data_IF_197402903650
#
_entry.id   IF_197402903650
#
_cell.length_a   1.000
_cell.length_b   1.000
_cell.length_c   1.000
_cell.angle_alpha   90.00
_cell.angle_beta   90.00
_cell.angle_gamma   90.00
#
_symmetry.space_group_name_H-M   'P 1'
#
loop_
_entity.id
_entity.type
_entity.pdbx_description
1 polymer ?
#
# COMPACT_ATOMS: atom_id res chain seq x y z
N UNK A 1 21.47 4.05 -13.50
CA UNK A 1 20.66 5.34 -13.64
C UNK A 1 19.31 5.33 -12.03
N UNK A 2 19.40 5.76 -11.63
CA UNK A 2 18.47 6.11 -10.23
C UNK A 2 17.05 5.94 -10.99
N UNK A 3 16.55 5.34 -10.34
CA UNK A 3 14.92 4.90 -10.30
C UNK A 3 14.09 5.66 -9.34
N UNK A 4 13.10 6.24 -9.03
CA UNK A 4 12.02 6.25 -7.82
C UNK A 4 12.04 5.43 -7.34
N UNK A 5 11.78 5.83 -5.80
CA UNK A 5 11.40 4.76 -4.52
C UNK A 5 12.58 3.51 -4.41
N UNK A 6 13.21 3.31 -5.58
CA UNK A 6 14.56 2.82 -5.17
C UNK A 6 15.26 3.24 -3.88
N UNK A 7 16.03 2.10 -3.38
CA UNK A 7 17.17 2.21 -2.60
C UNK A 7 18.80 1.54 -2.67
N UNK A 8 19.65 2.70 -2.11
CA UNK A 8 20.70 3.06 -3.06
C UNK A 8 21.91 2.61 -1.46
N UNK A 9 22.74 1.60 -1.32
CA UNK A 9 23.65 2.05 -0.32
C UNK A 9 24.32 3.05 -0.79
N UNK A 10 24.92 4.08 -0.40
CA UNK A 10 25.36 5.33 -0.88
C UNK A 10 26.32 6.00 0.06
N UNK A 11 27.71 6.53 -0.08
CA UNK A 11 28.42 6.87 0.44
C UNK A 11 28.26 9.11 0.32
N UNK A 12 28.89 9.26 1.14
CA UNK A 12 29.01 10.79 1.55
C UNK A 12 30.29 10.87 0.33
N UNK A 13 30.46 11.72 -0.30
CA UNK A 13 31.43 12.60 -1.42
C UNK A 13 31.33 14.00 -0.79
N UNK A 14 30.16 14.98 -0.47
CA UNK A 14 31.11 16.51 -0.03
C UNK A 14 29.99 16.76 0.71
N UNK A 15 29.56 17.54 1.80
CA UNK A 15 29.17 18.12 3.00
C UNK A 15 28.76 19.10 2.60
N UNK A 16 27.31 20.23 2.93
CA UNK A 16 27.33 21.44 2.75
C UNK A 16 26.13 21.81 3.92
N UNK A 17 25.85 23.21 4.06
CA UNK A 17 25.26 23.68 5.29
C UNK A 17 23.67 23.20 4.76
N UNK A 18 23.46 22.96 3.73
CA UNK A 18 22.29 22.48 3.01
C UNK A 18 21.66 21.03 2.37
N UNK A 19 23.10 19.86 3.15
CA UNK A 19 22.93 18.80 2.51
C UNK A 19 24.34 17.67 2.13
N UNK A 20 23.79 16.70 2.01
CA UNK A 20 24.90 16.01 0.98
C UNK A 20 25.11 15.44 -0.20
N UNK A 21 26.05 15.90 -0.58
CA UNK A 21 26.45 14.82 -2.31
C UNK A 21 26.56 13.76 -1.83
N UNK A 22 25.98 12.56 -2.69
CA UNK A 22 25.97 11.17 -1.70
C UNK A 22 26.56 10.19 -3.86
N UNK A 23 27.30 9.43 -3.33
CA UNK A 23 27.38 8.43 -4.98
C UNK A 23 26.77 7.32 -4.49
N UNK A 24 26.21 6.52 -5.07
CA UNK A 24 26.01 5.16 -5.46
C UNK A 24 26.27 4.79 -6.56
N UNK A 25 27.70 3.65 -6.36
CA UNK A 25 28.61 3.11 -7.76
C UNK A 25 28.58 3.82 -8.99
N UNK A 26 29.02 5.09 -8.90
CA UNK A 26 29.05 5.90 -9.82
C UNK A 26 27.91 7.08 -10.34
N UNK A 27 26.78 6.92 -9.64
CA UNK A 27 25.31 7.73 -9.71
C UNK A 27 25.42 8.77 -8.83
N UNK A 28 25.32 10.28 -8.87
CA UNK A 28 25.50 11.01 -7.92
C UNK A 28 23.95 11.31 -7.91
N UNK A 29 23.69 11.39 -6.36
CA UNK A 29 22.75 11.93 -5.69
C UNK A 29 22.77 13.04 -4.53
N UNK A 30 21.90 13.63 -3.85
CA UNK A 30 21.79 14.61 -3.35
C UNK A 30 20.93 14.21 -2.14
N UNK A 31 21.13 14.09 -0.44
CA UNK A 31 20.27 14.26 0.32
C UNK A 31 20.13 15.10 0.87
N UNK A 32 19.23 16.14 1.18
CA UNK A 32 19.11 17.48 1.83
C UNK A 32 18.91 17.28 3.43
N UNK A 33 19.39 18.37 3.89
CA UNK A 33 19.72 18.68 5.36
C UNK A 33 18.38 17.60 6.28
N UNK A 34 17.37 18.27 5.63
CA UNK A 34 16.06 17.81 6.27
C UNK A 34 15.67 16.55 6.26
N UNK A 35 16.28 15.62 5.04
CA UNK A 35 16.15 14.14 4.78
C UNK A 35 17.64 13.62 5.23
N UNK A 36 18.30 14.26 6.21
CA UNK A 36 19.21 13.08 7.16
C UNK A 36 18.52 13.32 8.17
N UNK A 37 18.83 11.63 9.21
CA UNK A 37 18.39 11.59 10.56
C UNK A 37 18.82 12.59 11.44
N UNK A 38 20.38 13.34 11.33
CA UNK A 38 20.50 13.85 11.81
C UNK A 38 19.96 15.40 12.22
N UNK A 39 19.19 15.69 11.24
CA UNK A 39 17.89 17.18 11.29
C UNK A 39 17.33 16.62 12.58
N UNK A 40 16.62 15.50 12.95
CA UNK A 40 15.32 15.11 13.51
C UNK A 40 15.63 14.21 15.26
N UNK A 41 16.89 14.14 15.04
CA UNK A 41 17.63 13.45 16.00
C UNK A 41 18.79 13.69 16.81
N UNK A 42 19.13 12.85 17.87
CA UNK A 42 20.97 13.52 17.85
C UNK A 42 21.93 12.33 17.04
N UNK A 43 21.24 11.95 16.16
CA UNK A 43 21.98 11.28 15.20
C UNK A 43 23.55 12.03 14.63
N UNK A 44 24.62 11.35 14.56
CA UNK A 44 25.78 12.18 14.25
C UNK A 44 25.74 12.94 13.16
N UNK A 45 25.98 14.16 12.66
CA UNK A 45 25.43 14.86 11.27
C UNK A 45 26.61 14.29 10.24
N UNK A 46 26.23 14.03 8.63
CA UNK A 46 26.51 13.01 7.79
C UNK A 46 28.10 13.74 7.72
N UNK A 47 29.09 13.21 7.36
CA UNK A 47 30.57 13.39 7.09
C UNK A 47 30.68 12.76 6.07
N UNK A 48 32.27 13.31 5.01
CA UNK A 48 32.92 12.63 4.34
C UNK A 48 33.05 11.34 4.31
N UNK A 49 32.80 10.20 3.35
CA UNK A 49 33.15 9.26 3.48
C UNK A 49 32.02 7.85 4.09
N UNK A 50 31.03 8.59 4.98
CA UNK A 50 30.12 8.16 5.61
C UNK A 50 29.30 7.07 4.70
N UNK A 51 28.69 5.88 5.28
CA UNK A 51 28.09 5.20 4.43
C UNK A 51 26.87 5.31 5.03
N UNK A 52 25.04 5.07 4.13
CA UNK A 52 24.44 5.33 4.46
C UNK A 52 23.24 4.37 3.69
N UNK A 53 22.34 3.53 3.84
CA UNK A 53 20.52 3.84 2.85
C UNK A 53 20.10 4.85 2.45
N UNK A 54 19.73 4.95 1.49
CA UNK A 54 19.13 6.43 0.81
C UNK A 54 17.97 5.60 -0.32
N UNK A 55 16.64 6.17 -0.08
CA UNK A 55 16.10 5.97 -0.95
C UNK A 55 15.60 7.28 -2.24
N UNK A 56 15.82 6.79 -3.84
CA UNK A 56 15.28 8.15 -4.54
C UNK A 56 13.94 8.65 -4.13
N UNK A 57 13.78 9.85 -3.85
CA UNK A 57 12.63 10.57 -4.23
C UNK A 57 12.38 11.22 -5.19
N UNK A 58 13.03 11.56 -6.12
CA UNK A 58 12.90 11.89 -7.34
C UNK A 58 14.23 12.17 -8.20
N UNK A 59 14.41 11.22 -9.09
CA UNK A 59 15.10 10.87 -10.03
C UNK A 59 15.37 11.50 -11.41
N UNK A 60 13.88 12.26 -11.79
CA UNK A 60 14.35 13.37 -12.69
C UNK A 60 15.56 14.47 -12.68
N UNK A 61 15.77 14.90 -11.02
CA UNK A 61 16.52 16.14 -10.98
C UNK A 61 18.08 15.71 -10.80
N UNK A 62 18.70 16.54 -11.64
CA UNK A 62 20.77 16.29 -11.47
C UNK A 62 20.91 17.47 -10.35
N UNK A 63 21.43 16.77 -9.48
CA UNK A 63 22.08 15.97 -9.00
C UNK A 63 20.53 15.55 -8.40
N UNK A 64 20.01 13.69 -8.49
CA UNK A 64 19.24 13.26 -8.04
C UNK A 64 18.47 13.19 -6.52
N UNK A 65 17.30 13.43 -5.80
CA UNK A 65 17.05 13.62 -4.82
C UNK A 65 16.91 12.29 -3.69
N UNK A 66 17.48 12.02 -3.15
CA UNK A 66 17.42 11.31 -2.05
C UNK A 66 17.26 11.57 -0.85
N UNK A 67 16.94 10.71 -0.03
CA UNK A 67 16.47 10.53 1.54
C UNK A 67 17.11 9.17 2.06
N UNK A 68 17.66 9.63 3.40
CA UNK A 68 18.04 8.61 4.30
C UNK A 68 17.22 8.25 5.87
N UNK A 69 16.09 9.12 5.71
CA UNK A 69 15.41 9.05 7.05
C UNK A 69 14.69 7.59 6.66
N UNK A 70 14.24 6.93 7.55
CA UNK A 70 13.75 5.99 7.94
C UNK A 70 12.13 5.73 7.61
N UNK A 71 11.46 6.39 7.70
CA UNK A 71 10.11 7.34 7.15
C UNK A 71 10.16 6.90 6.06
N UNK A 72 10.98 7.68 4.65
CA UNK A 72 10.75 7.89 3.28
C UNK A 72 11.28 6.27 3.02
N UNK A 73 12.06 5.66 3.52
CA UNK A 73 12.80 4.22 2.87
C UNK A 73 11.36 3.17 3.12
N UNK A 74 10.84 3.53 4.39
CA UNK A 74 9.43 2.47 4.25
C UNK A 74 8.50 3.17 3.26
N UNK A 75 7.97 4.58 3.04
CA UNK A 75 7.13 4.42 2.21
C UNK A 75 7.38 4.25 0.54
N UNK A 76 8.46 4.55 0.25
CA UNK A 76 9.21 3.72 -0.64
C UNK A 76 9.32 2.58 -1.39
N UNK A 77 9.30 1.65 0.03
CA UNK A 77 9.08 0.02 0.02
C UNK A 77 7.98 -0.23 -0.32
N UNK A 78 6.79 0.24 0.15
CA UNK A 78 5.17 0.12 0.03
C UNK A 78 4.92 0.55 -1.11
N UNK A 79 5.55 1.49 -2.18
CA UNK A 79 4.80 2.07 -3.41
C UNK A 79 6.00 1.72 -4.31
N UNK A 80 6.88 0.75 -4.55
CA UNK A 80 7.61 -0.20 -4.91
C UNK A 80 7.37 -0.97 -6.21
N UNK A 81 5.94 -1.67 -5.62
CA UNK A 81 4.92 -2.71 -6.15
C UNK A 81 4.13 -1.85 -7.18
N UNK A 82 3.82 -0.72 -6.73
CA UNK A 82 2.89 -0.10 -7.79
C UNK A 82 3.08 0.26 -9.37
N UNK A 83 4.06 0.39 -9.48
CA UNK A 83 4.86 0.44 -10.54
C UNK A 83 4.50 -0.66 -11.42
N UNK A 84 5.16 -1.82 -10.50
CA UNK A 84 5.04 -3.15 -12.07
C UNK A 84 3.38 -3.57 -11.93
N UNK A 85 2.99 -2.73 -11.00
CA UNK A 85 1.18 -3.47 -10.96
C UNK A 85 0.42 -2.45 -12.33
N UNK A 86 0.84 -1.01 -12.36
CA UNK A 86 0.36 0.00 -13.13
C UNK A 86 1.12 -0.54 -14.83
N UNK A 87 1.90 -1.57 -14.95
CA UNK A 87 2.23 -1.80 -16.54
C UNK A 87 1.28 -3.17 -16.59
N UNK A 88 1.23 -3.84 -15.69
CA UNK A 88 -0.06 -5.27 -15.84
C UNK A 88 -1.28 -4.73 -15.80
N UNK A 89 -1.92 -3.97 -15.12
CA UNK A 89 -3.06 -3.17 -15.49
C UNK A 89 -2.88 -2.03 -15.62
N UNK A 90 -3.17 -1.20 -16.57
CA UNK A 90 -2.77 0.30 -17.18
C UNK A 90 -3.83 0.95 -16.39
N UNK A 91 -4.07 2.02 -15.13
CA UNK A 91 -5.06 3.05 -14.96
C UNK A 91 -5.96 3.96 -15.82
N UNK A 92 -6.85 4.05 -15.75
CA UNK A 92 -8.15 4.73 -16.60
C UNK A 92 -7.79 5.72 -17.22
N UNK A 93 -6.27 6.87 -16.21
CA UNK A 93 -6.15 7.68 -17.01
C UNK A 93 -6.25 9.05 -16.19
N UNK A 94 -7.36 9.22 -15.51
CA UNK A 94 -7.47 10.27 -14.59
C UNK A 94 -7.08 9.92 -13.22
N UNK A 95 -6.36 11.18 -12.68
CA UNK A 95 -6.15 11.33 -10.88
C UNK A 95 -6.81 11.68 -10.28
N UNK A 96 -7.30 10.96 -9.53
CA UNK A 96 -8.39 11.07 -8.25
C UNK A 96 -7.69 11.72 -7.31
N UNK A 97 -7.99 13.07 -6.67
CA UNK A 97 -7.84 13.92 -5.68
C UNK A 97 -8.74 13.85 -4.55
N UNK A 98 -8.11 13.27 -3.63
CA UNK A 98 -8.77 12.59 -2.05
C UNK A 98 -8.05 13.54 -0.81
N UNK A 99 -8.82 13.96 -0.21
CA UNK A 99 -8.89 14.83 1.18
C UNK A 99 -8.30 13.53 1.84
N UNK A 100 -7.33 13.03 2.19
CA UNK A 100 -6.87 11.96 2.96
C UNK A 100 -6.55 12.62 4.42
N UNK A 101 -6.34 13.70 4.83
CA UNK A 101 -6.28 14.35 6.13
C UNK A 101 -8.14 13.84 6.96
N UNK A 102 -9.12 14.08 6.43
CA UNK A 102 -10.64 13.53 6.53
C UNK A 102 -10.86 12.22 6.63
N UNK A 103 -10.58 11.52 5.57
CA UNK A 103 -10.56 9.89 5.20
C UNK A 103 -9.89 9.01 7.02
N UNK A 104 -8.66 9.89 7.54
CA UNK A 104 -7.86 9.21 7.99
C UNK A 104 -8.43 9.46 9.68
N UNK A 105 -8.61 10.79 9.59
CA UNK A 105 -9.65 11.61 10.94
C UNK A 105 -10.60 10.36 11.57
N UNK A 106 -11.61 9.98 10.19
CA UNK A 106 -12.74 9.29 9.95
C UNK A 106 -12.47 7.79 10.58
N UNK A 107 -11.65 7.49 9.87
CA UNK A 107 -10.90 5.78 10.34
C UNK A 107 -10.54 5.41 11.59
N UNK A 108 -10.15 6.96 12.23
CA UNK A 108 -9.20 6.73 13.61
C UNK A 108 -7.97 6.30 12.87
N UNK A 109 -7.08 6.47 11.93
CA UNK A 109 -5.90 6.18 11.56
C UNK A 109 -5.26 6.17 9.98
N UNK A 110 -3.94 6.66 10.31
CA UNK A 110 -3.00 6.93 8.92
C UNK A 110 -3.32 5.53 7.97
N UNK A 111 -3.47 5.55 6.90
CA UNK A 111 -3.55 4.57 5.60
C UNK A 111 -1.99 4.86 4.75
N UNK A 112 -1.86 3.27 4.25
CA UNK A 112 -0.49 3.00 3.68
C UNK A 112 -0.59 3.86 2.73
N UNK A 113 0.75 4.48 2.50
CA UNK A 113 1.41 5.30 0.97
C UNK A 113 0.82 4.53 -0.24
N UNK A 114 1.20 3.32 0.10
CA UNK A 114 0.54 2.57 -1.61
C UNK A 114 -0.83 2.34 -1.60
N UNK A 115 -1.56 2.60 -0.94
CA UNK A 115 -2.94 2.28 -0.85
C UNK A 115 -3.09 3.53 -1.48
N UNK A 116 -2.77 4.79 -0.97
CA UNK A 116 -3.63 6.28 -1.37
C UNK A 116 -2.96 6.50 -2.93
N UNK A 117 -1.41 5.65 -3.09
CA UNK A 117 -1.08 5.83 -4.20
C UNK A 117 -1.81 5.27 -5.49
N UNK A 118 -2.40 3.46 -5.18
CA UNK A 118 -4.15 3.09 -5.47
C UNK A 118 -4.85 3.98 -5.90
N UNK A 119 -5.54 4.51 -5.27
CA UNK A 119 -6.59 5.31 -4.85
C UNK A 119 -6.36 7.06 -5.97
N UNK A 120 -5.45 6.82 -5.63
CA UNK A 120 -5.23 8.04 -6.82
C UNK A 120 -5.29 8.03 -7.89
N UNK A 121 -4.63 6.76 -8.28
CA UNK A 121 -4.39 6.16 -9.91
C UNK A 121 -5.79 5.79 -10.08
N UNK A 122 -5.92 4.48 -9.93
CA UNK A 122 -7.26 4.45 -10.34
C UNK A 122 -8.81 4.30 -9.85
N UNK A 123 -8.48 5.13 -8.69
CA UNK A 123 -10.11 5.33 -8.19
C UNK A 123 -10.42 4.20 -7.59
N UNK A 124 -11.59 3.44 -7.17
CA UNK A 124 -12.16 2.56 -6.74
C UNK A 124 -13.19 1.65 -7.99
N UNK A 125 -12.59 0.32 -8.13
CA UNK A 125 -13.28 -0.53 -9.10
C UNK A 125 -11.96 -2.34 -8.89
N UNK A 126 -12.65 -2.70 -9.96
CA UNK A 126 -12.39 -4.06 -10.22
C UNK A 126 -10.93 -4.76 -10.67
N UNK A 127 -9.94 -5.31 -10.31
CA UNK A 127 -8.66 -5.64 -10.71
C UNK A 127 -8.89 -7.35 -11.12
N UNK A 128 -8.55 -7.46 -12.16
CA UNK A 128 -8.58 -9.05 -12.52
C UNK A 128 -9.82 -9.44 -12.97
N UNK A 129 -11.10 -8.13 -13.13
CA UNK A 129 -12.47 -9.50 -12.93
C UNK A 129 -12.49 -9.61 -11.44
N UNK A 130 -11.72 -9.36 -10.47
CA UNK A 130 -12.53 -10.01 -9.34
C UNK A 130 -11.61 -9.08 -8.37
N UNK A 131 -10.64 -8.89 -7.82
CA UNK A 131 -11.03 -7.83 -6.60
C UNK A 131 -11.66 -5.86 -6.77
N UNK A 132 -12.10 -6.17 -6.20
CA UNK A 132 -12.85 -4.72 -5.80
C UNK A 132 -12.12 -3.99 -4.90
N UNK A 133 -11.14 -2.92 -5.40
CA UNK A 133 -10.31 -1.65 -4.14
C UNK A 133 -11.61 -0.81 -3.43
N UNK A 134 -11.48 -0.73 -2.40
CA UNK A 134 -12.65 0.50 -1.90
C UNK A 134 -11.82 1.40 -1.80
N UNK A 135 -12.71 2.57 -2.30
CA UNK A 135 -12.39 4.36 -2.36
C UNK A 135 -12.99 4.64 -1.45
N UNK A 136 -12.46 6.25 -0.68
CA UNK A 136 -13.44 6.89 0.29
C UNK A 136 -13.95 7.51 -0.79
N UNK A 137 -15.78 8.23 -0.39
CA UNK A 137 -16.44 8.87 -0.91
C UNK A 137 -17.06 8.02 -2.42
N UNK A 138 -17.43 6.79 -1.89
CA UNK A 138 -17.97 5.63 -3.42
C UNK A 138 -19.48 6.01 -2.99
N UNK A 139 -20.01 6.21 -4.21
CA UNK A 139 -21.16 6.81 -4.64
C UNK A 139 -22.15 5.13 -3.74
N UNK A 140 -21.52 4.00 -3.96
CA UNK A 140 -22.29 2.96 -3.52
C UNK A 140 -21.58 2.41 -2.02
N UNK A 141 -22.11 2.59 -1.03
CA UNK A 141 -21.69 2.21 0.09
C UNK A 141 -21.20 0.84 0.29
N UNK A 142 -21.32 0.01 -0.47
CA UNK A 142 -20.76 -1.30 -0.86
C UNK A 142 -19.08 -1.30 -0.60
N UNK A 143 -18.90 -0.36 -1.33
CA UNK A 143 -17.17 0.15 -1.85
C UNK A 143 -16.38 1.28 -1.27
N UNK A 144 -17.69 1.94 -0.26
CA UNK A 144 -17.25 3.12 0.56
C UNK A 144 -16.28 2.57 1.49
N UNK A 145 -14.82 2.65 1.91
CA UNK A 145 -13.76 2.29 2.55
C UNK A 145 -14.36 2.74 4.01
N UNK A 146 -15.18 3.92 4.15
CA UNK A 146 -15.37 4.54 5.61
C UNK A 146 -16.20 3.50 6.17
N UNK A 147 -17.50 3.92 5.21
CA UNK A 147 -18.73 2.85 5.27
C UNK A 147 -18.18 1.49 5.47
N UNK A 148 -17.63 0.42 4.95
CA UNK A 148 -17.32 -0.81 5.21
C UNK A 148 -16.34 -1.13 6.44
N UNK A 149 -15.40 0.08 7.00
CA UNK A 149 -14.84 -0.18 7.66
C UNK A 149 -15.42 0.13 9.13
N UNK A 150 -16.68 1.02 9.15
CA UNK A 150 -17.54 0.91 10.42
C UNK A 150 -18.62 -0.30 10.37
N UNK A 151 -18.70 -0.37 9.37
CA UNK A 151 -19.74 -1.55 9.17
C UNK A 151 -19.05 -2.96 10.03
N UNK A 152 -17.51 -3.66 9.43
CA UNK A 152 -16.87 -4.99 9.74
C UNK A 152 -16.64 -4.76 10.60
N UNK A 153 -16.58 -3.35 11.92
CA UNK A 153 -15.91 -3.19 12.93
C UNK A 153 -17.16 -3.74 14.11
N UNK A 154 -18.29 -3.48 13.08
CA UNK A 154 -19.50 -4.08 14.71
C UNK A 154 -19.93 -5.25 13.94
N UNK A 155 -19.82 -5.94 12.68
CA UNK A 155 -20.47 -7.89 12.39
C UNK A 155 -19.05 -8.13 12.66
N UNK A 156 -17.80 -8.04 13.18
CA UNK A 156 -17.15 -8.52 13.85
C UNK A 156 -17.16 -8.74 14.91
N UNK A 157 -16.89 -7.37 15.67
CA UNK A 157 -17.37 -7.57 17.30
C UNK A 157 -18.78 -8.46 17.39
N UNK A 158 -19.69 -8.47 16.52
CA UNK A 158 -20.90 -9.30 16.86
C UNK A 158 -20.60 -11.00 16.72
N UNK A 159 -19.61 -11.14 15.50
CA UNK A 159 -19.44 -12.81 15.40
C UNK A 159 -18.10 -13.02 16.80
N UNK A 160 -17.65 -12.26 17.09
CA UNK A 160 -16.63 -13.16 17.91
C UNK A 160 -16.92 -12.90 19.24
N UNK A 161 -18.55 -12.28 19.32
CA UNK A 161 -18.83 -12.12 20.90
C UNK A 161 -19.94 -13.56 20.86
N UNK A 162 -20.42 -13.98 19.66
CA UNK A 162 -21.17 -15.48 19.24
C UNK A 162 -20.43 -16.68 19.12
N UNK A 163 -18.84 -16.54 19.28
CA UNK A 163 -17.76 -17.69 19.52
C UNK A 163 -16.66 -17.82 18.27
N UNK A 164 -17.45 -17.18 17.22
CA UNK A 164 -16.79 -17.55 16.18
C UNK A 164 -14.77 -17.03 16.35
N UNK A 165 -14.21 -17.94 15.68
CA UNK A 165 -12.96 -17.98 15.74
C UNK A 165 -12.32 -16.23 15.30
N UNK A 166 -11.68 -15.78 15.91
CA UNK A 166 -11.02 -14.94 15.27
C UNK A 166 -9.36 -15.62 14.88
N UNK A 167 -8.87 -14.52 13.86
CA UNK A 167 -7.27 -14.91 13.69
C UNK A 167 -6.30 -14.67 14.34
N UNK A 168 -5.48 -15.62 14.87
CA UNK A 168 -4.41 -15.92 15.79
C UNK A 168 -4.15 -14.13 15.88
N UNK A 169 -4.05 -13.77 15.17
CA UNK A 169 -3.06 -12.23 15.12
C UNK A 169 -3.57 -11.28 15.67
N UNK A 170 -5.14 -11.35 15.93
CA UNK A 170 -5.80 -10.62 16.68
C UNK A 170 -6.22 -11.21 18.31
N UNK A 171 -5.49 -11.71 18.50
CA UNK A 171 -5.23 -12.27 20.80
C UNK A 171 -4.19 -12.00 20.60
N UNK A 172 -3.41 -11.00 20.07
CA UNK A 172 -2.51 -10.13 20.68
C UNK A 172 -2.23 -8.82 20.16
N UNK A 173 -2.75 -8.31 21.14
CA UNK A 173 -2.47 -7.06 21.34
C UNK A 173 -3.88 -6.04 20.77
N UNK A 174 -3.37 -4.61 20.38
CA UNK A 174 -4.79 -3.52 19.64
C UNK A 174 -5.05 -3.84 18.61
N UNK A 175 -5.32 -5.11 17.51
CA UNK A 175 -4.84 -5.46 16.21
C UNK A 175 -6.60 -4.90 15.70
N UNK A 176 -6.82 -3.86 14.76
CA UNK A 176 -7.66 -3.61 13.69
C UNK A 176 -7.75 -4.30 12.90
N UNK A 177 -9.01 -4.28 12.07
CA UNK A 177 -9.25 -5.16 10.82
C UNK A 177 -9.71 -4.24 10.12
N UNK A 178 -9.08 -3.36 8.91
CA UNK A 178 -9.69 -2.18 8.29
C UNK A 178 -9.54 -3.03 6.78
N UNK A 179 -10.90 -3.42 6.53
CA UNK A 179 -11.53 -3.91 4.80
C UNK A 179 -10.70 -2.63 3.87
N UNK A 180 -10.22 -3.18 2.79
CA UNK A 180 -9.55 -2.12 1.59
C UNK A 180 -9.88 -3.02 0.20
N UNK A 181 -10.31 -4.26 0.30
CA UNK A 181 -11.12 -4.92 -0.49
C UNK A 181 -11.91 -5.83 -0.86
N UNK A 182 -12.77 -6.13 -1.86
CA UNK A 182 -13.36 -7.12 -1.83
C UNK A 182 -13.60 -8.20 -2.83
N UNK A 183 -13.67 -9.41 -2.78
CA UNK A 183 -13.60 -10.09 -3.84
C UNK A 183 -14.86 -10.37 -4.63
N UNK A 184 -14.95 -10.04 -5.64
CA UNK A 184 -16.43 -9.95 -6.37
C UNK A 184 -16.69 -11.59 -6.48
N UNK A 185 -18.11 -11.65 -6.07
CA UNK A 185 -18.82 -12.88 -6.70
C UNK A 185 -18.35 -13.60 -5.02
N UNK A 186 -17.49 -14.05 -4.55
CA UNK A 186 -17.35 -15.29 -4.03
C UNK A 186 -17.29 -14.28 -2.17
N UNK A 187 -17.73 -13.34 -2.01
CA UNK A 187 -17.79 -13.10 -0.46
C UNK A 187 -17.02 -12.62 0.41
N UNK A 188 -15.42 -12.69 -0.09
CA UNK A 188 -14.44 -12.51 0.34
C UNK A 188 -13.82 -11.41 0.62
N UNK A 189 -13.16 -10.81 2.17
CA UNK A 189 -12.41 -9.61 1.73
C UNK A 189 -11.20 -9.82 2.63
N UNK A 190 -10.66 -8.28 1.79
CA UNK A 190 -9.41 -8.00 2.14
C UNK A 190 -9.58 -7.19 3.23
N UNK A 191 -8.11 -7.02 4.12
CA UNK A 191 -8.20 -6.32 5.11
C UNK A 191 -6.50 -6.00 5.55
N UNK A 192 -6.36 -4.90 6.26
CA UNK A 192 -4.84 -4.92 6.68
C UNK A 192 -5.47 -4.95 8.01
N UNK A 193 -4.19 -5.42 8.74
CA UNK A 193 -3.77 -5.89 10.19
C UNK A 193 -3.11 -4.48 10.25
N UNK A 194 -3.86 -3.81 11.01
CA UNK A 194 -3.73 -2.06 11.40
C UNK A 194 -3.21 -2.26 12.91
N UNK A 195 -1.88 -2.23 13.31
CA UNK A 195 -1.49 -2.25 14.79
C UNK A 195 -1.08 -0.67 15.02
N UNK A 196 -1.20 -0.04 16.43
CA UNK A 196 -1.35 1.13 16.89
C UNK A 196 -0.10 1.19 16.83
N UNK A 197 1.17 0.26 16.69
CA UNK A 197 2.92 0.42 17.26
C UNK A 197 3.38 0.29 16.07
N UNK A 198 2.57 -0.17 15.22
CA UNK A 198 3.26 -0.68 13.67
C UNK A 198 2.92 1.01 12.51
N UNK A 199 3.96 1.32 11.41
CA UNK A 199 3.83 2.19 10.86
C UNK A 199 2.68 1.75 9.60
N UNK A 200 2.01 2.16 9.06
CA UNK A 200 1.05 1.89 8.05
C UNK A 200 1.45 1.26 7.06
N UNK A 201 2.68 1.62 6.22
CA UNK A 201 3.72 0.78 5.46
C UNK A 201 4.02 -0.51 6.14
N UNK A 202 4.00 -1.03 7.13
CA UNK A 202 4.22 -2.18 7.82
C UNK A 202 3.23 -3.02 8.21
N UNK A 203 2.13 -2.23 7.49
CA UNK A 203 0.56 -3.45 7.96
C UNK A 203 0.40 -4.36 7.14
N UNK A 204 0.01 -5.44 7.35
CA UNK A 204 0.16 -7.14 6.38
C UNK A 204 -1.20 -7.07 5.85
N UNK A 205 -1.59 -7.76 5.05
CA UNK A 205 -2.99 -8.62 4.23
C UNK A 205 -3.31 -9.58 5.11
N UNK A 206 -4.41 -9.69 5.51
CA UNK A 206 -5.49 -10.70 5.77
C UNK A 206 -6.64 -11.03 4.87
N UNK A 207 -7.35 -12.19 4.51
CA UNK A 207 -8.46 -11.96 3.92
C UNK A 207 -8.86 -13.26 4.99
N UNK A 208 -10.42 -12.85 4.49
CA UNK A 208 -11.40 -13.87 5.10
C UNK A 208 -12.49 -14.01 4.37
N UNK A 209 -12.72 -15.50 4.62
CA UNK A 209 -14.38 -15.47 3.57
C UNK A 209 -15.63 -15.08 3.97
N UNK A 210 -15.61 -13.77 4.41
CA UNK A 210 -16.75 -12.95 5.04
C UNK A 210 -16.85 -13.22 6.14
N UNK A 211 -17.84 -14.34 6.27
CA UNK A 211 -18.45 -15.07 7.71
C UNK A 211 -18.32 -16.27 8.48
N UNK A 212 -16.93 -16.62 7.29
CA UNK A 212 -16.44 -18.04 7.86
C UNK A 212 -15.43 -17.79 8.98
N UNK A 213 -14.89 -19.21 9.09
CA UNK A 213 -13.81 -18.90 10.41
C UNK A 213 -12.63 -19.47 9.52
N UNK A 214 -12.54 -19.25 7.97
CA UNK A 214 -11.31 -19.27 7.80
C UNK A 214 -10.33 -18.08 7.42
N UNK A 215 -9.21 -17.44 7.81
CA UNK A 215 -8.32 -16.38 7.06
C UNK A 215 -7.03 -16.86 6.59
N UNK A 216 -6.41 -16.24 6.25
CA UNK A 216 -5.17 -16.57 4.91
C UNK A 216 -4.79 -15.24 5.87
N UNK A 217 -3.58 -15.10 6.07
CA UNK A 217 -2.60 -13.90 6.16
C UNK A 217 -1.46 -13.89 5.36
N UNK A 218 -1.05 -12.84 5.17
CA UNK A 218 -0.15 -12.63 3.53
C UNK A 218 0.61 -11.44 4.60
N UNK A 219 2.21 -11.44 4.54
CA UNK A 219 3.04 -10.85 4.85
C UNK A 219 3.54 -9.62 4.25
N UNK A 220 2.84 -9.34 3.35
CA UNK A 220 2.62 -8.00 2.29
C UNK A 220 1.53 -7.10 2.41
N UNK A 221 1.89 -5.87 1.62
CA UNK A 221 1.50 -4.40 1.21
C UNK A 221 0.11 -4.74 0.57
N UNK A 222 -0.77 -4.10 0.27
CA UNK A 222 -2.25 -4.53 -0.83
C UNK A 222 -1.35 -4.39 -1.93
N UNK A 223 -0.78 -3.19 -2.07
CA UNK A 223 0.59 -3.42 -3.60
C UNK A 223 1.03 -4.32 -3.80
N UNK A 224 1.58 -5.06 -3.22
CA UNK A 224 2.09 -6.11 -3.13
C UNK A 224 1.36 -7.75 -3.42
N UNK A 225 0.61 -7.41 -2.93
CA UNK A 225 -0.55 -8.61 -2.57
C UNK A 225 -1.74 -8.53 -3.90
N UNK A 226 -1.88 -6.95 -4.41
CA UNK A 226 -2.69 -6.93 -5.84
C UNK A 226 -1.64 -7.05 -6.75
N UNK A 227 -0.61 -6.80 -6.94
CA UNK A 227 0.45 -7.44 -8.04
C UNK A 227 0.95 -8.81 -7.60
N UNK A 228 0.78 -9.51 -7.15
CA UNK A 228 1.02 -10.99 -6.64
C UNK A 228 -0.29 -11.49 -7.74
N UNK A 229 -1.88 -11.35 -7.30
CA UNK A 229 -2.77 -11.90 -7.83
C UNK A 229 -2.88 -11.36 -8.83
N UNK A 230 -2.34 -10.91 -9.64
CA UNK A 230 -2.99 -9.85 -10.84
C UNK A 230 -1.36 -10.89 -11.36
N UNK A 231 -0.42 -11.08 -11.50
CA UNK A 231 0.95 -11.83 -11.79
C UNK A 231 0.66 -13.11 -11.59
N UNK A 232 -0.36 -13.70 -11.28
CA UNK A 232 -0.27 -14.95 -11.11
C UNK A 232 0.67 -15.81 -10.05
N UNK A 233 1.40 -14.43 -8.98
CA UNK A 233 2.28 -15.62 -8.31
C UNK A 233 2.10 -15.26 -6.34
N UNK A 234 0.60 -15.24 -6.39
CA UNK A 234 -0.33 -15.26 -5.30
C UNK A 234 0.25 -17.21 -4.61
N UNK A 235 0.02 -17.34 -3.23
CA UNK A 235 0.25 -17.92 -2.75
C UNK A 235 -1.35 -18.79 -2.06
N UNK A 236 -2.14 -17.81 -2.07
CA UNK A 236 -3.41 -17.73 -1.89
C UNK A 236 -4.35 -18.83 -2.71
N UNK A 237 -4.90 -19.87 -1.53
CA UNK A 237 -5.67 -20.57 -1.93
C UNK A 237 -7.10 -20.35 -2.40
N UNK A 238 -7.60 -18.59 -1.91
CA UNK A 238 -8.74 -18.24 -2.69
C UNK A 238 -8.01 -18.05 -4.63
N UNK A 239 -7.06 -17.71 -4.47
CA UNK A 239 -6.99 -16.77 -5.99
C UNK A 239 -6.02 -18.06 -6.46
N UNK A 240 -5.95 -19.23 -6.02
CA UNK A 240 -5.07 -20.62 -7.08
C UNK A 240 -5.72 -20.95 -8.27
N UNK A 241 -7.43 -21.32 -8.01
CA UNK A 241 -7.32 -20.60 -9.72
C UNK A 241 -7.63 -19.36 -10.39
N UNK A 242 -7.64 -19.05 -9.94
CA UNK A 242 -7.88 -17.44 -10.98
C UNK A 242 -7.95 -17.13 -12.13
N UNK A 243 -6.82 -17.55 -12.61
CA UNK A 243 -7.02 -18.00 -14.36
C UNK A 243 -8.18 -19.26 -14.94
N UNK A 244 -8.76 -20.12 -14.01
CA UNK A 244 -9.86 -20.73 -14.37
C UNK A 244 -11.11 -19.83 -14.53
N UNK A 245 -11.30 -19.18 -13.79
CA UNK A 245 -12.46 -18.13 -12.95
C UNK A 245 -12.38 -16.77 -13.98
N UNK A 246 -11.72 -16.43 -14.32
CA UNK A 246 -11.62 -15.00 -15.00
C UNK A 246 -11.43 -15.36 -16.47
N UNK A 247 -12.39 -14.29 -17.10
CA UNK A 247 -12.17 -14.22 -18.39
C UNK A 247 -10.40 -13.60 -19.00
N UNK A 248 -9.97 -14.27 -19.94
CA UNK A 248 -8.94 -13.75 -20.01
C UNK A 248 -8.33 -12.27 -20.37
N UNK A 249 -9.40 -12.02 -20.95
CA UNK A 249 -9.49 -10.51 -21.28
C UNK A 249 -9.87 -9.23 -20.06
N UNK A 250 -9.90 -10.14 -19.21
CA UNK A 250 -10.24 -9.28 -17.79
C UNK A 250 -8.89 -9.11 -16.99
N UNK A 251 -7.89 -10.42 -17.00
CA UNK A 251 -6.92 -10.74 -16.43
C UNK A 251 -6.48 -9.73 -15.75
N UNK A 252 -5.71 -8.96 -17.03
CA UNK A 252 -4.84 -7.48 -17.00
C UNK A 252 -5.48 -6.02 -17.11
N UNK A 253 -6.75 -6.33 -16.61
CA UNK A 253 -7.70 -5.09 -16.89
C UNK A 253 -7.85 -4.44 -14.97
N UNK A 254 -8.24 -3.28 -15.45
CA UNK A 254 -8.76 -2.52 -14.13
C UNK A 254 -10.25 -2.17 -15.04
N UNK A 255 -10.94 -2.47 -13.95
CA UNK A 255 -12.41 -1.54 -14.82
C UNK A 255 -12.63 -0.77 -13.15
N UNK A 256 -13.11 1.05 -13.45
CA UNK A 256 -13.51 1.54 -12.87
C UNK A 256 -15.00 1.38 -12.10
N UNK A 257 -15.29 1.57 -10.97
CA UNK A 257 -16.59 1.65 -10.83
C UNK A 257 -17.72 2.48 -11.42
N UNK A 258 -16.90 3.42 -11.67
CA UNK A 258 -18.35 4.21 -12.74
C UNK A 258 -18.58 3.66 -14.21
N UNK A 259 -17.63 3.10 -14.38
CA UNK A 259 -18.05 1.59 -15.67
C UNK A 259 -18.99 0.97 -15.24
N UNK A 260 -18.98 0.12 -14.40
CA UNK A 260 -20.03 -0.68 -13.90
C UNK A 260 -20.82 -0.31 -13.38
N UNK A 261 -21.15 0.76 -12.67
CA UNK A 261 -22.19 1.06 -11.82
C UNK A 261 -23.13 2.55 -13.08
N UNK A 262 -22.77 2.90 -14.26
CA UNK A 262 -22.98 3.43 -15.12
C UNK A 262 -24.02 2.57 -16.33
N UNK A 263 -24.06 1.30 -15.84
CA UNK A 263 -24.44 -0.45 -16.84
C UNK A 263 -25.83 -0.65 -16.17
N UNK A 264 -25.98 -0.39 -14.89
CA UNK A 264 -27.94 0.01 -13.94
C UNK A 264 -28.27 0.43 -14.07
#
# INVERSE_FOLDING_TARGET
MFADHQEYDVVVKAVAPVGALVDADGLEGFIDQAKHPSWWSDTPRAAVGDRMRAVVLDASRTPARLSALPIDIRIARSLRHTDPLRRLCPPPGAIRDVEWAAVEEALGAVLPADYKRLVQRYGGGVFAGTIWLLEPDCPDPMYDLVVQTAEHEEMLATLWTRGVDSPPELREGDVRLVPWGYVEGAGHWLYWLARPDVEPEEWTVVLNEGRGPLWEAHPASCSQFLLDVVAGTTTSYYFADLDEVVDPDDRYRFIPHSEILSQE
#
